data_IF_250215451067
#
_entry.id   IF_250215451067
#
_cell.length_a   1.000
_cell.length_b   1.000
_cell.length_c   1.000
_cell.angle_alpha   90.00
_cell.angle_beta   90.00
_cell.angle_gamma   90.00
#
_symmetry.space_group_name_H-M   'P 1'
#
loop_
_entity.id
_entity.type
_entity.pdbx_description
1 polymer ?
#
# COMPACT_ATOMS: atom_id res chain seq x y z
N UNK A 1 -23.75 4.28 1.87
CA UNK A 1 -22.56 4.10 1.44
C UNK A 1 -21.97 2.52 1.42
N UNK A 2 -21.22 2.56 0.33
CA UNK A 2 -20.88 0.94 0.10
C UNK A 2 -19.63 0.62 1.05
N UNK A 3 -19.21 -0.92 0.63
CA UNK A 3 -18.12 -1.62 1.53
C UNK A 3 -16.68 -1.14 1.07
N UNK A 4 -16.93 -0.77 -0.64
CA UNK A 4 -15.91 -0.02 -1.13
C UNK A 4 -15.50 1.25 -0.94
N UNK A 5 -16.35 2.46 -0.59
CA UNK A 5 -16.49 3.41 -0.03
C UNK A 5 -15.88 3.61 1.41
N UNK A 6 -16.49 3.06 1.94
CA UNK A 6 -15.87 3.15 3.57
C UNK A 6 -14.42 2.63 3.24
N UNK A 7 -13.85 2.00 3.10
CA UNK A 7 -12.69 0.97 2.99
C UNK A 7 -11.38 2.15 1.99
N UNK A 8 -12.53 3.01 0.95
CA UNK A 8 -11.52 4.31 0.16
C UNK A 8 -11.36 5.41 0.82
N UNK A 9 -12.74 5.64 1.80
CA UNK A 9 -12.10 6.72 3.19
C UNK A 9 -11.00 6.36 4.44
N UNK A 10 -10.99 4.89 4.57
CA UNK A 10 -10.26 4.19 5.29
C UNK A 10 -8.99 5.22 4.90
N UNK A 11 -8.37 4.15 3.99
CA UNK A 11 -6.93 4.63 3.28
C UNK A 11 -6.68 6.06 2.97
N UNK A 12 -7.70 6.59 2.76
CA UNK A 12 -7.43 8.15 3.00
C UNK A 12 -7.00 8.58 4.27
N UNK A 13 -7.71 8.17 5.17
CA UNK A 13 -7.39 8.66 6.73
C UNK A 13 -6.06 8.06 6.74
N UNK A 14 -5.52 7.55 6.63
CA UNK A 14 -4.36 6.13 7.15
C UNK A 14 -3.44 6.88 5.84
N UNK A 15 -3.46 7.73 5.08
CA UNK A 15 -2.49 8.69 3.94
C UNK A 15 -2.47 9.95 4.47
N UNK A 16 -4.13 10.74 5.16
CA UNK A 16 -3.57 11.83 6.00
C UNK A 16 -3.32 11.90 7.35
N UNK A 17 -2.78 10.92 7.99
CA UNK A 17 -1.96 10.38 9.35
C UNK A 17 -0.76 10.01 8.86
N UNK A 18 -0.45 9.29 7.73
CA UNK A 18 0.79 9.70 7.39
C UNK A 18 1.90 10.83 6.95
N UNK A 19 0.98 11.65 6.75
CA UNK A 19 1.73 12.47 6.31
C UNK A 19 1.73 13.76 7.46
N UNK A 20 0.77 13.44 8.27
CA UNK A 20 0.86 14.09 9.44
C UNK A 20 1.78 13.68 10.67
N UNK A 21 2.02 12.41 10.30
CA UNK A 21 3.48 11.91 11.33
C UNK A 21 4.79 12.55 10.98
N UNK A 22 4.97 12.38 9.30
CA UNK A 22 6.01 12.89 8.59
C UNK A 22 6.31 14.63 9.40
N UNK A 23 4.93 15.18 9.13
CA UNK A 23 5.28 16.91 9.35
C UNK A 23 5.40 16.60 10.96
N UNK A 24 5.03 16.12 12.00
CA UNK A 24 5.39 15.94 12.94
C UNK A 24 6.48 15.83 13.37
N UNK A 25 7.37 14.59 12.90
CA UNK A 25 8.60 14.47 12.33
C UNK A 25 9.43 15.25 12.53
N UNK A 26 9.27 15.92 11.35
CA UNK A 26 10.13 17.50 10.86
C UNK A 26 9.90 18.64 11.71
N UNK A 27 8.53 18.57 12.71
CA UNK A 27 8.83 19.98 13.12
C UNK A 27 9.49 19.73 14.68
N UNK A 28 9.68 18.00 15.15
CA UNK A 28 10.48 17.61 16.18
C UNK A 28 11.62 18.16 16.38
N UNK A 29 12.64 17.79 15.02
CA UNK A 29 13.61 17.63 14.49
C UNK A 29 14.33 19.20 14.26
N UNK A 30 13.16 20.10 13.91
CA UNK A 30 13.46 21.60 13.81
C UNK A 30 13.33 22.00 15.14
N UNK A 31 12.64 21.59 16.32
CA UNK A 31 12.34 22.21 17.48
C UNK A 31 13.67 21.81 18.23
N UNK A 32 14.16 20.43 17.81
CA UNK A 32 15.34 20.06 18.40
C UNK A 32 16.53 20.94 18.06
N UNK A 33 17.01 21.07 16.91
CA UNK A 33 18.06 21.60 16.31
C UNK A 33 18.02 23.63 16.21
N UNK A 34 16.69 24.08 16.67
CA UNK A 34 16.98 25.24 17.24
C UNK A 34 17.10 25.20 18.91
N UNK A 35 16.26 24.14 19.43
CA UNK A 35 16.88 24.06 20.67
C UNK A 35 18.37 23.96 21.02
N UNK A 36 19.00 23.20 20.36
CA UNK A 36 20.81 22.96 20.49
C UNK A 36 21.20 24.32 20.01
N UNK A 37 20.93 24.82 19.21
CA UNK A 37 21.19 26.18 18.66
C UNK A 37 21.64 27.23 19.84
N UNK A 38 20.10 26.96 20.40
CA UNK A 38 20.20 28.25 21.61
C UNK A 38 20.59 27.79 22.85
N UNK A 39 20.90 26.39 23.03
CA UNK A 39 22.06 26.11 24.20
C UNK A 39 23.31 26.25 23.95
N UNK A 40 23.74 26.48 22.97
CA UNK A 40 25.30 26.31 22.12
C UNK A 40 25.30 28.03 22.48
N UNK A 41 24.09 29.22 22.04
CA UNK A 41 24.27 30.57 22.17
C UNK A 41 24.15 31.18 23.68
N UNK A 42 23.67 30.26 24.77
CA UNK A 42 23.59 31.12 25.94
C UNK A 42 24.37 30.19 26.58
N UNK A 43 25.68 29.50 26.63
CA UNK A 43 26.55 28.46 27.25
C UNK A 43 26.94 29.53 28.04
N UNK A 44 26.97 29.14 29.19
CA UNK A 44 27.43 30.05 30.64
C UNK A 44 26.35 31.00 31.36
N UNK A 45 25.19 30.76 30.47
CA UNK A 45 24.36 32.06 31.24
C UNK A 45 23.58 31.39 32.13
N UNK A 46 23.39 32.17 33.39
CA UNK A 46 22.62 32.07 34.20
C UNK A 46 21.51 32.61 34.48
N UNK A 47 21.04 33.39 33.15
CA UNK A 47 19.65 33.89 33.31
C UNK A 47 18.54 32.66 33.47
N UNK A 48 17.24 33.58 33.91
CA UNK A 48 16.08 32.23 34.24
C UNK A 48 15.66 32.18 33.02
N UNK A 49 15.59 33.34 32.14
CA UNK A 49 14.69 33.07 31.14
C UNK A 49 15.42 32.12 30.09
N UNK A 50 16.99 31.63 30.38
CA UNK A 50 17.58 31.01 29.32
C UNK A 50 16.90 29.40 29.58
N UNK A 51 16.65 28.79 31.01
CA UNK A 51 16.48 27.79 31.86
C UNK A 51 14.55 27.58 31.34
N UNK A 52 13.40 28.99 30.98
CA UNK A 52 12.63 28.54 30.94
C UNK A 52 12.28 28.37 29.73
N UNK A 53 13.09 28.92 28.79
CA UNK A 53 13.61 28.64 26.99
C UNK A 53 13.71 27.40 26.62
N UNK A 54 14.20 26.91 27.38
CA UNK A 54 15.03 25.72 27.45
C UNK A 54 14.00 24.45 27.73
N UNK A 55 13.10 24.78 28.66
CA UNK A 55 11.99 23.63 29.28
C UNK A 55 10.95 23.94 28.15
N UNK A 56 10.56 24.96 27.77
CA UNK A 56 9.54 25.38 27.08
C UNK A 56 9.80 24.33 25.47
N UNK A 57 11.38 24.48 25.16
CA UNK A 57 11.41 23.72 23.96
C UNK A 57 11.47 21.77 24.23
N UNK A 58 11.99 21.83 25.15
CA UNK A 58 11.77 20.23 26.01
C UNK A 58 10.27 19.83 25.92
N UNK A 59 9.42 20.78 26.33
CA UNK A 59 7.93 20.81 26.28
C UNK A 59 7.01 20.64 25.05
N UNK A 60 7.91 21.47 24.33
CA UNK A 60 6.92 21.51 22.56
C UNK A 60 7.51 20.15 22.01
N UNK A 61 8.79 19.65 22.53
CA UNK A 61 9.29 18.49 21.61
C UNK A 61 8.35 16.93 22.10
N UNK A 62 8.47 17.21 23.43
CA UNK A 62 7.50 16.01 23.98
C UNK A 62 6.23 16.02 23.75
N UNK A 63 5.51 17.26 23.46
CA UNK A 63 4.28 16.91 22.72
C UNK A 63 3.80 16.83 21.47
N UNK A 64 4.62 17.64 20.80
CA UNK A 64 5.12 17.02 18.97
C UNK A 64 5.16 15.44 19.36
N UNK A 65 5.75 14.40 20.14
CA UNK A 65 6.18 12.97 19.96
C UNK A 65 5.19 12.56 20.41
N UNK A 66 4.00 12.97 21.86
CA UNK A 66 2.70 12.43 22.09
C UNK A 66 1.62 12.25 21.16
N UNK A 67 1.99 13.44 20.13
CA UNK A 67 0.90 13.56 18.87
C UNK A 67 1.37 12.61 17.66
N UNK A 68 2.74 12.50 17.39
CA UNK A 68 3.00 11.42 16.55
C UNK A 68 2.67 9.97 16.95
N UNK A 69 2.60 10.05 18.09
CA UNK A 69 2.49 8.25 18.87
C UNK A 69 1.19 8.14 18.56
N UNK A 70 0.13 9.27 19.06
CA UNK A 70 -1.51 9.18 19.02
C UNK A 70 -1.66 9.05 17.44
N UNK A 71 -0.81 9.20 16.21
CA UNK A 71 -1.30 9.04 14.90
C UNK A 71 -0.84 7.71 14.67
N UNK A 72 0.26 7.25 15.09
CA UNK A 72 0.19 5.82 14.86
C UNK A 72 -0.50 4.79 15.60
N UNK A 73 -1.06 5.17 16.43
CA UNK A 73 -2.33 4.20 17.39
C UNK A 73 -3.28 4.08 16.25
N UNK A 74 -3.78 5.59 15.96
CA UNK A 74 -4.93 5.60 14.98
C UNK A 74 -4.56 4.59 13.77
N UNK A 75 -3.48 4.84 13.21
CA UNK A 75 -2.89 4.47 11.65
C UNK A 75 -3.32 2.72 12.60
N UNK A 76 -2.90 1.95 13.08
CA UNK A 76 -2.85 1.09 13.98
C UNK A 76 -4.49 -0.21 14.10
N UNK A 77 -5.50 1.11 14.41
CA UNK A 77 -6.53 0.55 14.32
C UNK A 77 -7.09 0.77 12.77
N UNK A 78 -7.04 1.65 11.91
CA UNK A 78 -7.67 1.83 10.89
C UNK A 78 -6.79 0.29 9.89
N UNK A 79 -6.03 -0.21 10.06
CA UNK A 79 -4.90 -0.98 9.58
C UNK A 79 -5.83 -2.53 10.09
N UNK A 80 -6.01 -2.72 11.58
CA UNK A 80 -6.91 -3.62 11.97
C UNK A 80 -7.79 -4.10 11.50
N UNK A 81 -8.70 -2.37 11.37
CA UNK A 81 -10.29 -2.76 10.83
C UNK A 81 -10.10 -3.04 9.33
N UNK A 82 -9.33 -2.37 8.62
CA UNK A 82 -9.13 -2.75 7.11
C UNK A 82 -8.54 -4.41 6.90
N UNK A 83 -7.94 -5.24 8.00
CA UNK A 83 -7.86 -6.68 7.76
C UNK A 83 -9.15 -7.61 8.30
N UNK A 84 -9.83 -6.70 9.26
CA UNK A 84 -11.06 -7.61 9.56
C UNK A 84 -11.54 -7.77 8.52
N UNK A 85 -11.90 -6.38 7.88
CA UNK A 85 -12.93 -6.35 6.18
C UNK A 85 -12.49 -7.31 5.55
N UNK A 86 -11.00 -7.12 5.27
CA UNK A 86 -10.64 -7.71 4.00
C UNK A 86 -10.00 -9.80 4.81
N UNK A 87 -10.48 -9.59 5.64
CA UNK A 87 -10.46 -11.31 6.14
C UNK A 87 -11.57 -12.25 6.17
N UNK A 88 -12.69 -11.01 5.61
CA UNK A 88 -13.99 -11.67 5.48
C UNK A 88 -15.22 -12.12 4.29
N UNK A 89 -13.89 -12.59 3.47
CA UNK A 89 -14.83 -13.09 2.37
C UNK A 89 -14.76 -14.49 1.88
N UNK A 90 -14.00 -15.57 2.62
CA UNK A 90 -14.14 -16.71 2.37
C UNK A 90 -13.92 -17.38 3.66
N UNK A 91 -15.28 -17.41 4.35
CA UNK A 91 -15.82 -18.78 5.10
C UNK A 91 -16.99 -18.41 5.73
N UNK A 92 -18.21 -18.79 5.17
CA UNK A 92 -19.42 -19.22 5.85
C UNK A 92 -18.87 -20.99 5.97
N UNK A 93 -20.35 -21.36 7.02
CA UNK A 93 -19.96 -22.62 7.36
C UNK A 93 -19.08 -23.31 8.31
N UNK A 94 -19.04 -22.75 9.75
CA UNK A 94 -19.61 -23.58 10.56
C UNK A 94 -19.24 -22.99 12.46
N UNK A 95 -20.13 -22.92 12.94
CA UNK A 95 -20.98 -22.55 14.12
C UNK A 95 -20.95 -24.14 14.69
N UNK A 96 -20.94 -24.30 15.69
CA UNK A 96 -21.52 -23.78 17.06
C UNK A 96 -19.93 -23.48 18.25
N UNK A 97 -20.93 -22.72 18.65
CA UNK A 97 -20.19 -22.04 20.40
C UNK A 97 -20.35 -23.22 21.35
N UNK A 98 -19.73 -23.81 22.74
CA UNK A 98 -20.37 -24.55 23.35
C UNK A 98 -18.34 -24.52 24.26
N UNK A 99 -18.94 -24.16 25.99
CA UNK A 99 -18.10 -23.69 26.96
C UNK A 99 -17.71 -24.65 27.55
N UNK A 100 -16.40 -24.29 28.12
CA UNK A 100 -15.46 -25.18 28.88
C UNK A 100 -15.86 -25.33 30.60
N UNK A 101 -15.63 -26.33 31.26
CA UNK A 101 -13.50 -26.28 31.90
C UNK A 101 -13.63 -27.97 32.35
N UNK A 102 -12.09 -28.29 32.13
CA UNK A 102 -11.48 -28.58 33.71
C UNK A 102 -10.50 -29.62 33.69
N UNK A 103 -9.14 -29.49 33.89
CA UNK A 103 -8.24 -30.33 34.42
C UNK A 103 -7.22 -31.14 33.47
N UNK A 104 -6.14 -30.58 34.20
CA UNK A 104 -4.75 -30.89 34.71
C UNK A 104 -4.44 -32.34 34.27
N UNK A 105 -3.33 -32.52 33.31
CA UNK A 105 -1.84 -33.38 33.78
C UNK A 105 -0.90 -33.24 33.01
N UNK A 106 0.28 -32.79 33.45
CA UNK A 106 1.66 -33.27 32.15
C UNK A 106 2.02 -33.98 33.60
N UNK A 107 3.24 -35.22 32.32
CA UNK A 107 4.29 -35.20 31.48
C UNK A 107 4.27 -36.20 31.21
N UNK A 108 5.38 -37.14 30.06
CA UNK A 108 6.72 -36.35 29.67
C UNK A 108 7.79 -35.93 28.00
N UNK A 109 8.45 -35.67 28.27
CA UNK A 109 9.36 -35.33 27.04
C UNK A 109 10.06 -36.85 26.60
N UNK A 110 10.19 -36.75 25.22
CA UNK A 110 11.01 -37.34 23.87
C UNK A 110 11.16 -36.57 23.13
N UNK A 111 12.72 -36.59 22.87
CA UNK A 111 13.47 -35.87 21.97
C UNK A 111 13.46 -36.65 20.74
N UNK A 112 12.69 -36.14 19.77
CA UNK A 112 13.64 -36.73 18.63
C UNK A 112 13.65 -35.37 17.48
N UNK A 113 14.72 -35.73 16.97
CA UNK A 113 15.49 -34.27 15.76
C UNK A 113 15.52 -35.02 14.26
N UNK A 114 14.26 -34.33 14.00
CA UNK A 114 14.20 -34.08 12.41
C UNK A 114 13.92 -32.99 11.56
N UNK A 115 14.14 -32.17 11.19
CA UNK A 115 14.18 -30.96 10.15
C UNK A 115 13.28 -30.11 10.66
N UNK A 116 13.80 -28.78 10.78
CA UNK A 116 13.46 -27.57 10.63
C UNK A 116 13.83 -27.07 9.09
N UNK A 117 12.73 -27.24 8.14
CA UNK A 117 12.79 -26.24 7.39
C UNK A 117 11.39 -25.99 6.78
N UNK A 118 10.79 -24.42 7.55
CA UNK A 118 10.09 -23.61 7.53
C UNK A 118 11.14 -22.44 7.86
N UNK A 119 11.25 -21.62 6.60
CA UNK A 119 12.15 -20.12 6.40
C UNK A 119 11.15 -19.62 7.26
N UNK A 120 11.53 -17.99 7.87
CA UNK A 120 10.90 -16.90 8.56
C UNK A 120 10.04 -16.64 7.88
N UNK A 121 8.85 -17.06 7.72
CA UNK A 121 7.37 -16.19 6.86
C UNK A 121 7.37 -14.64 7.37
N UNK A 122 7.98 -13.67 6.32
CA UNK A 122 7.95 -12.80 6.37
C UNK A 122 7.22 -12.08 7.02
N UNK A 123 6.92 -11.04 8.35
CA UNK A 123 6.28 -9.93 8.49
C UNK A 123 5.39 -9.26 7.36
N UNK A 124 4.70 -9.04 7.17
CA UNK A 124 3.74 -8.01 6.43
C UNK A 124 4.81 -7.32 6.06
N UNK A 125 5.41 -6.59 4.57
CA UNK A 125 6.43 -5.76 4.22
C UNK A 125 5.52 -4.34 4.66
N UNK A 126 6.50 -3.41 5.24
CA UNK A 126 5.62 -2.37 5.59
C UNK A 126 6.09 -1.75 3.93
N UNK A 127 5.14 -0.46 3.76
CA UNK A 127 5.14 0.61 2.90
C UNK A 127 6.47 0.91 2.91
N UNK A 128 6.60 1.41 3.76
CA UNK A 128 8.25 2.02 3.91
C UNK A 128 9.44 1.26 3.54
N UNK A 129 9.15 -0.34 4.01
CA UNK A 129 10.48 -1.10 3.11
C UNK A 129 10.00 -1.18 1.62
N UNK A 130 9.34 -1.63 0.65
CA UNK A 130 8.73 -1.60 -0.29
C UNK A 130 9.60 -0.15 -1.16
N UNK A 131 9.08 1.40 -0.54
CA UNK A 131 10.17 2.31 -1.16
C UNK A 131 11.00 2.28 -0.85
N UNK A 132 12.15 1.80 0.07
CA UNK A 132 12.97 2.00 0.79
C UNK A 132 13.97 0.87 -0.61
N UNK A 133 13.57 -0.23 -0.84
CA UNK A 133 13.83 -1.52 -1.72
C UNK A 133 14.03 -0.86 -2.98
N UNK A 134 12.99 0.32 -3.80
CA UNK A 134 12.87 1.12 -4.95
C UNK A 134 13.88 1.82 -4.95
N UNK A 135 14.27 2.46 -4.29
CA UNK A 135 15.34 3.35 -3.90
C UNK A 135 16.77 2.93 -4.00
N UNK A 136 16.62 1.78 -3.26
CA UNK A 136 17.94 1.29 -3.43
C UNK A 136 18.12 0.55 -4.76
N UNK A 137 17.18 0.58 -5.58
CA UNK A 137 16.82 -0.70 -6.98
C UNK A 137 17.41 0.57 -7.90
N UNK A 138 17.11 2.09 -7.09
CA UNK A 138 18.24 3.13 -7.98
C UNK A 138 16.77 3.54 -9.05
N UNK A 139 15.35 3.46 -8.36
CA UNK A 139 14.24 4.03 -8.94
C UNK A 139 14.24 5.43 -8.53
N UNK A 140 13.85 6.56 -9.57
CA UNK A 140 13.53 7.44 -9.45
C UNK A 140 12.20 7.84 -8.67
N UNK A 141 11.71 7.59 -7.28
CA UNK A 141 11.26 7.81 -6.26
C UNK A 141 10.83 9.15 -6.44
N UNK A 142 9.48 9.65 -6.47
CA UNK A 142 8.43 10.99 -5.36
C UNK A 142 8.18 10.29 -4.26
N UNK A 143 8.95 10.18 -3.21
CA UNK A 143 7.61 9.05 -2.04
C UNK A 143 6.83 9.97 -1.33
N UNK A 144 6.69 11.47 -1.89
CA UNK A 144 5.09 12.46 -1.78
C UNK A 144 4.08 12.54 -2.71
N UNK A 145 4.45 12.18 -3.94
CA UNK A 145 3.71 11.14 -5.14
C UNK A 145 3.27 9.91 -5.58
N UNK A 146 4.08 9.29 -4.30
CA UNK A 146 3.70 7.80 -4.94
C UNK A 146 1.64 7.95 -4.49
N UNK A 147 0.61 7.29 -5.35
CA UNK A 147 -0.31 6.87 -4.93
C UNK A 147 -0.26 5.58 -4.72
N UNK A 148 -0.03 4.49 -5.25
CA UNK A 148 0.30 2.97 -4.24
C UNK A 148 1.61 2.14 -4.94
N UNK A 149 2.38 1.44 -3.97
CA UNK A 149 3.18 0.31 -3.84
C UNK A 149 2.83 -1.24 -3.35
N UNK A 150 3.02 -2.10 -3.89
CA UNK A 150 2.53 -3.19 -4.31
C UNK A 150 3.98 -4.56 -4.98
N UNK A 151 3.48 -5.60 -4.91
CA UNK A 151 4.06 -6.63 -5.29
C UNK A 151 3.44 -7.66 -6.47
N UNK A 152 4.42 -7.37 -8.01
CA UNK A 152 4.39 -8.06 -9.07
C UNK A 152 4.38 -9.62 -8.28
N UNK A 153 3.20 -10.52 -8.93
CA UNK A 153 3.57 -12.05 -9.33
C UNK A 153 5.44 -12.55 -8.92
N UNK A 154 5.64 -11.75 -9.68
CA UNK A 154 7.23 -12.84 -9.78
C UNK A 154 8.41 -12.12 -8.89
N UNK A 155 7.66 -11.26 -8.11
CA UNK A 155 8.29 -10.84 -6.62
C UNK A 155 9.37 -9.49 -6.30
N UNK A 156 8.88 -8.70 -8.14
CA UNK A 156 9.73 -7.26 -8.15
C UNK A 156 8.25 -6.22 -7.47
N UNK A 157 9.00 -5.44 -6.97
CA UNK A 157 8.15 -4.27 -6.69
C UNK A 157 7.67 -3.42 -7.58
N UNK A 158 6.68 -2.66 -7.40
CA UNK A 158 5.56 -2.07 -8.40
C UNK A 158 5.02 -0.99 -7.69
N UNK A 159 4.96 -0.38 -8.30
CA UNK A 159 4.49 1.31 -8.12
C UNK A 159 4.03 2.01 -8.92
N UNK A 160 3.00 3.02 -8.65
CA UNK A 160 2.01 3.93 -9.13
C UNK A 160 2.17 5.74 -8.33
N UNK A 161 2.71 6.82 -9.08
CA UNK A 161 2.94 8.33 -8.80
C UNK A 161 1.54 8.92 -9.04
N UNK A 162 1.41 10.16 -8.92
CA UNK A 162 0.74 10.89 -9.27
C UNK A 162 1.04 11.19 -10.51
N UNK A 163 1.83 11.67 -11.47
CA UNK A 163 2.53 11.22 -12.62
C UNK A 163 1.83 12.40 -13.39
N UNK A 164 1.63 12.58 -14.63
CA UNK A 164 1.17 13.69 -15.36
C UNK A 164 0.96 13.23 -16.42
N UNK A 165 -0.46 13.99 -16.34
CA UNK A 165 -1.88 13.49 -17.34
C UNK A 165 -1.69 13.08 -19.54
N UNK A 166 -0.34 13.83 -19.61
CA UNK A 166 0.43 13.50 -21.09
C UNK A 166 0.85 12.04 -21.01
N UNK A 167 1.60 12.34 -20.12
CA UNK A 167 2.80 11.19 -20.18
C UNK A 167 2.98 10.10 -19.21
N UNK A 168 2.06 9.42 -18.24
CA UNK A 168 2.52 8.40 -17.13
C UNK A 168 1.84 9.03 -15.81
N UNK A 169 1.86 7.53 -15.03
CA UNK A 169 1.25 7.46 -14.17
C UNK A 169 -0.07 7.73 -13.84
N UNK A 170 -1.14 7.79 -12.35
CA UNK A 170 -2.21 8.27 -11.72
C UNK A 170 -3.15 8.98 -13.23
N UNK A 171 -2.54 10.19 -13.04
CA UNK A 171 -3.06 11.45 -13.72
C UNK A 171 -2.95 11.17 -15.77
N UNK A 172 -2.35 10.60 -16.17
CA UNK A 172 -2.13 9.41 -17.13
C UNK A 172 -3.50 8.30 -17.15
N UNK A 173 -3.21 7.45 -16.52
CA UNK A 173 -4.27 6.75 -16.46
C UNK A 173 -5.65 7.07 -16.41
N UNK A 174 -6.04 8.04 -15.68
CA UNK A 174 -7.53 8.60 -14.97
C UNK A 174 -7.79 10.11 -16.42
N UNK A 175 -7.16 9.98 -16.99
CA UNK A 175 -7.44 11.34 -18.16
C UNK A 175 -8.44 11.09 -18.70
N UNK A 176 -9.47 12.17 -18.93
CA UNK A 176 -10.94 12.37 -19.12
C UNK A 176 -10.97 11.33 -20.34
N UNK A 177 -10.11 11.06 -21.56
CA UNK A 177 -10.56 9.97 -22.47
C UNK A 177 -10.63 8.58 -21.82
N UNK A 178 -9.59 8.47 -20.95
CA UNK A 178 -9.81 7.30 -20.33
C UNK A 178 -11.32 6.56 -19.40
N UNK A 179 -11.74 8.07 -19.24
CA UNK A 179 -12.77 7.35 -18.04
C UNK A 179 -13.73 6.57 -18.20
N UNK A 180 -14.20 6.94 -19.47
CA UNK A 180 -15.27 6.66 -20.28
C UNK A 180 -14.92 4.88 -21.03
N UNK A 181 -13.69 4.45 -20.90
CA UNK A 181 -12.90 2.81 -21.23
C UNK A 181 -13.25 2.05 -20.17
N UNK A 182 -12.90 2.95 -18.77
CA UNK A 182 -13.10 2.25 -17.54
C UNK A 182 -14.87 2.30 -17.10
N UNK A 183 -15.34 2.97 -17.05
CA UNK A 183 -16.73 2.93 -16.66
C UNK A 183 -17.45 1.77 -17.79
N UNK A 184 -17.20 1.92 -18.93
CA UNK A 184 -17.46 0.84 -20.02
C UNK A 184 -17.28 -0.50 -19.64
N UNK A 185 -15.78 -0.78 -19.14
CA UNK A 185 -15.56 -2.23 -18.49
C UNK A 185 -16.37 -1.73 -16.85
N UNK A 186 -17.41 -1.13 -16.58
CA UNK A 186 -17.62 -1.45 -15.34
C UNK A 186 -16.98 -1.21 -14.20
N UNK A 187 -15.65 -0.69 -14.25
CA UNK A 187 -14.74 -0.61 -13.77
C UNK A 187 -15.02 1.47 -12.82
N UNK A 188 -16.16 1.28 -11.92
CA UNK A 188 -15.63 2.58 -10.99
C UNK A 188 -14.06 3.28 -11.17
N UNK A 189 -14.76 4.47 -11.14
CA UNK A 189 -13.22 5.86 -11.30
C UNK A 189 -12.14 5.31 -10.34
N UNK A 190 -12.70 5.39 -9.31
CA UNK A 190 -12.25 5.25 -7.65
C UNK A 190 -11.51 3.86 -7.21
N UNK A 191 -12.23 2.83 -8.36
CA UNK A 191 -11.49 1.91 -8.24
C UNK A 191 -10.62 0.93 -9.39
N UNK A 192 -10.16 2.02 -9.93
CA UNK A 192 -9.31 1.98 -11.33
C UNK A 192 -7.88 1.19 -10.95
N UNK A 193 -7.53 1.76 -9.86
CA UNK A 193 -5.98 1.69 -8.98
C UNK A 193 -6.37 0.30 -8.47
N UNK A 194 -7.45 0.25 -7.60
CA UNK A 194 -7.25 -0.90 -6.73
C UNK A 194 -7.13 -2.39 -8.14
N UNK A 195 -8.19 -2.21 -9.00
CA UNK A 195 -8.20 -3.08 -10.08
C UNK A 195 -6.90 -3.37 -10.68
N UNK A 196 -6.20 -2.37 -11.05
CA UNK A 196 -4.87 -2.37 -11.48
C UNK A 196 -3.76 -3.49 -10.67
N UNK A 197 -3.83 -2.71 -9.38
CA UNK A 197 -2.99 -3.34 -8.68
C UNK A 197 -3.60 -5.07 -8.30
N UNK A 198 -4.80 -5.53 -7.97
CA UNK A 198 -5.41 -6.56 -8.06
C UNK A 198 -4.98 -7.65 -9.29
N UNK A 199 -4.66 -6.85 -10.09
CA UNK A 199 -4.81 -7.65 -11.71
C UNK A 199 -3.10 -8.29 -11.59
N UNK A 200 -2.61 -7.02 -11.09
CA UNK A 200 -1.09 -7.57 -11.52
C UNK A 200 -0.62 -8.12 -10.51
N UNK A 201 -0.97 -8.42 -8.84
CA UNK A 201 -0.16 -9.15 -8.08
C UNK A 201 -1.38 -10.42 -7.63
N UNK A 202 -2.19 -10.83 -8.55
CA UNK A 202 -3.03 -11.75 -8.20
C UNK A 202 -3.02 -12.30 -9.32
N UNK A 203 -3.56 -12.32 -10.32
CA UNK A 203 -3.61 -12.84 -11.73
C UNK A 203 -2.38 -13.09 -12.70
N UNK A 204 -3.04 -13.72 -13.72
CA UNK A 204 -1.82 -14.07 -15.20
C UNK A 204 -1.99 -13.13 -15.91
N UNK A 205 -1.45 -12.45 -16.92
CA UNK A 205 -2.12 -11.93 -17.93
C UNK A 205 -2.25 -12.46 -19.02
N UNK A 206 -3.12 -12.67 -19.81
CA UNK A 206 -3.69 -13.20 -20.89
C UNK A 206 -2.95 -13.07 -22.23
N UNK A 207 -1.92 -11.81 -22.68
CA UNK A 207 -1.76 -12.02 -23.59
C UNK A 207 -0.85 -10.84 -23.42
N UNK A 208 0.20 -10.19 -24.15
CA UNK A 208 1.23 -9.18 -23.97
C UNK A 208 1.21 -8.60 -25.23
N UNK A 209 1.17 -7.13 -25.53
CA UNK A 209 1.16 -6.47 -26.93
C UNK A 209 2.43 -5.84 -27.73
N UNK A 210 3.44 -6.99 -27.36
CA UNK A 210 4.75 -6.82 -27.60
C UNK A 210 5.75 -4.94 -27.35
N UNK A 211 4.70 -4.70 -26.80
CA UNK A 211 5.39 -2.75 -26.15
C UNK A 211 5.76 -2.74 -24.83
N UNK A 212 5.79 -4.15 -23.42
CA UNK A 212 5.84 -4.04 -22.50
C UNK A 212 4.61 -4.02 -21.91
N UNK A 213 3.11 -3.90 -22.31
CA UNK A 213 2.26 -3.73 -21.67
C UNK A 213 1.44 -5.80 -21.86
N UNK A 214 1.40 -5.79 -20.46
CA UNK A 214 0.31 -6.96 -20.07
C UNK A 214 -1.08 -6.98 -20.15
N UNK A 215 -1.69 -8.20 -20.37
CA UNK A 215 -3.05 -7.75 -21.14
C UNK A 215 -4.05 -8.46 -19.74
N UNK A 216 -4.79 -7.94 -18.93
CA UNK A 216 -5.28 -9.12 -17.96
C UNK A 216 -6.60 -8.72 -18.71
N UNK A 217 -7.42 -10.07 -18.07
CA UNK A 217 -8.66 -10.42 -18.17
C UNK A 217 -9.75 -9.32 -16.87
N UNK A 218 -10.94 -8.62 -17.30
CA UNK A 218 -11.43 -8.64 -16.44
C UNK A 218 -13.17 -9.08 -16.61
N UNK A 219 -13.87 -9.54 -15.55
CA UNK A 219 -14.96 -9.63 -15.70
C UNK A 219 -15.71 -8.31 -16.21
N UNK A 220 -17.03 -7.97 -17.07
CA UNK A 220 -17.60 -7.27 -17.27
C UNK A 220 -19.15 -7.50 -17.48
N UNK A 221 -20.10 -6.54 -17.19
CA UNK A 221 -21.76 -7.05 -17.19
C UNK A 221 -21.98 -7.06 -18.68
N UNK A 222 -21.00 -6.64 -20.32
CA UNK A 222 -20.77 -6.78 -21.20
C UNK A 222 -20.54 -8.18 -21.86
N UNK A 223 -19.56 -8.75 -20.57
CA UNK A 223 -18.65 -10.15 -21.13
C UNK A 223 -17.10 -10.04 -21.11
N UNK A 224 -16.30 -10.47 -20.71
CA UNK A 224 -14.67 -10.51 -20.43
C UNK A 224 -13.84 -9.16 -21.61
N UNK A 225 -13.62 -8.33 -21.27
CA UNK A 225 -12.86 -7.24 -21.74
C UNK A 225 -11.15 -7.75 -21.12
N UNK A 226 -10.62 -7.15 -22.17
CA UNK A 226 -9.01 -7.00 -21.75
C UNK A 226 -8.76 -5.57 -20.84
N UNK A 227 -7.77 -5.87 -19.74
CA UNK A 227 -7.27 -4.57 -19.12
C UNK A 227 -5.58 -4.38 -19.81
N UNK A 228 -5.24 -3.67 -20.23
CA UNK A 228 -3.64 -3.34 -20.72
C UNK A 228 -3.36 -2.31 -19.91
N UNK A 229 -2.59 -3.24 -18.75
CA UNK A 229 -0.91 -2.15 -18.09
C UNK A 229 0.01 -2.38 -18.18
N UNK A 230 0.69 -1.49 -18.13
CA UNK A 230 1.79 -1.21 -19.15
C UNK A 230 2.95 -0.38 -17.80
N UNK A 231 4.27 -1.78 -17.17
CA UNK A 231 4.74 -1.90 -16.13
C UNK A 231 6.33 -1.57 -17.10
N UNK A 232 7.24 -0.60 -15.86
CA UNK A 232 8.54 -0.16 -16.84
C UNK A 232 9.27 -1.19 -16.19
N UNK A 233 10.36 -1.45 -16.65
CA UNK A 233 11.73 -2.72 -15.92
C UNK A 233 11.97 -1.77 -14.66
N UNK A 234 11.71 -0.91 -14.26
CA UNK A 234 12.06 -0.93 -13.39
C UNK A 234 10.47 -0.94 -11.84
N UNK A 235 9.35 -1.24 -12.45
CA UNK A 235 8.21 -1.76 -11.67
C UNK A 235 7.37 -0.18 -11.51
N UNK A 236 7.56 1.04 -12.59
CA UNK A 236 6.60 1.50 -12.49
C UNK A 236 5.49 1.58 -13.53
N UNK A 237 4.23 1.49 -13.07
CA UNK A 237 2.71 1.40 -13.61
C UNK A 237 2.94 3.20 -14.17
N UNK A 238 3.05 2.58 -16.23
CA UNK A 238 3.34 3.99 -17.04
C UNK A 238 1.65 4.26 -17.15
N UNK A 239 0.74 3.25 -17.62
CA UNK A 239 -1.07 3.72 -18.14
C UNK A 239 -1.38 2.13 -18.01
N UNK A 240 -2.35 2.13 -18.00
CA UNK A 240 -3.53 1.50 -18.12
C UNK A 240 -4.89 1.58 -18.82
N UNK A 241 -5.20 0.68 -19.59
CA UNK A 241 -6.32 1.45 -20.30
C UNK A 241 -6.99 -0.21 -21.37
N UNK A 242 -8.42 0.32 -21.59
CA UNK A 242 -9.40 -0.91 -21.95
C UNK A 242 -8.88 -1.25 -23.04
N UNK A 243 -9.08 -2.85 -23.73
CA UNK A 243 -8.45 -3.17 -24.87
C UNK A 243 -9.75 -3.59 -25.44
N UNK A 244 -10.14 -3.89 -26.76
CA UNK A 244 -11.34 -3.93 -27.67
C UNK A 244 -11.16 -5.40 -27.95
N UNK A 245 -12.46 -6.20 -27.94
CA UNK A 245 -12.38 -7.62 -28.25
C UNK A 245 -11.31 -8.12 -29.63
N UNK A 246 -10.85 -7.75 -30.13
CA UNK A 246 -10.54 -7.93 -31.58
C UNK A 246 -9.25 -8.81 -31.25
N UNK A 247 -8.51 -8.16 -30.34
CA UNK A 247 -6.92 -8.61 -29.62
C UNK A 247 -7.42 -10.04 -29.27
N UNK A 248 -8.16 -9.94 -28.34
CA UNK A 248 -8.84 -11.74 -27.58
C UNK A 248 -9.14 -12.47 -28.03
N UNK A 249 -9.81 -12.52 -29.85
CA UNK A 249 -10.28 -13.58 -30.50
C UNK A 249 -9.16 -14.34 -31.17
N UNK A 250 -7.85 -14.33 -31.13
CA UNK A 250 -6.65 -14.94 -31.74
C UNK A 250 -6.61 -16.87 -31.18
N UNK A 251 -7.31 -16.65 -29.69
CA UNK A 251 -7.02 -17.83 -28.86
C UNK A 251 -8.34 -19.21 -29.60
N UNK A 252 -9.58 -18.77 -29.52
CA UNK A 252 -10.74 -19.74 -29.87
C UNK A 252 -10.53 -20.02 -31.12
N UNK A 253 -9.98 -19.62 -32.12
CA UNK A 253 -9.60 -20.32 -33.42
C UNK A 253 -8.62 -21.05 -33.34
N UNK A 254 -7.61 -21.27 -32.03
CA UNK A 254 -6.43 -22.20 -32.15
C UNK A 254 -6.28 -23.43 -30.87
N UNK A 255 -7.69 -23.53 -30.53
CA UNK A 255 -8.05 -24.58 -29.93
C UNK A 255 -8.87 -25.33 -29.95
N UNK A 256 -9.65 -25.06 -31.23
CA UNK A 256 -10.83 -26.43 -31.82
C UNK A 256 -10.39 -26.51 -32.98
N UNK A 257 -9.24 -27.12 -33.81
CA UNK A 257 -8.21 -27.48 -34.52
C UNK A 257 -7.30 -27.79 -34.24
N UNK A 258 -7.77 -29.46 -33.76
CA UNK A 258 -7.01 -30.73 -33.85
C UNK A 258 -7.72 -31.85 -33.12
#
# INVERSE_FOLDING_TARGET
MSVTEVIAQLRRAHALLTEARNATSQADKAITDGAATFATATTGSSQPEVEKIAHLAATASSQVQDARGDFAQVQAIIDAYCQHIAGHDLTDVTKPQGLSPATVENPPIEHDKTNSSDGPRAAPESYADLIAELQRNGAKISSDKVVRVGRHRDGRVIWLEEGDIDRSGRAHILRPARRKDFEAAGIPLDKVIDTIFHLVENHEPIDTDGRGGAIYEIDTAGGPKGLKVAIGDNGYIVTSHQVHKNRLRKRSKSSEGR
#
